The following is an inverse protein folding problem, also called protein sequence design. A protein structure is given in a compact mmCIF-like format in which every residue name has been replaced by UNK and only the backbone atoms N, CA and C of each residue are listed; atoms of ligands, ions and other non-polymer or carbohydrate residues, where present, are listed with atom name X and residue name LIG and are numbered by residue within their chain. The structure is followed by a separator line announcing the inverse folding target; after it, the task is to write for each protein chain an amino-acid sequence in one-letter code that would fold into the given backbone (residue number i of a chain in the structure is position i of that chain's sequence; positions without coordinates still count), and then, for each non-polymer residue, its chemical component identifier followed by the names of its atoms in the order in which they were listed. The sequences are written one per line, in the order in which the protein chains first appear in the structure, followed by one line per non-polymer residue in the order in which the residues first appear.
data_IF_592832884109
#
_entry.id   IF_592832884109
#
_cell.length_a   1.000
_cell.length_b   1.000
_cell.length_c   1.000
_cell.angle_alpha   90.00
_cell.angle_beta   90.00
_cell.angle_gamma   90.00
#
_symmetry.space_group_name_H-M   'P 1'
#
loop_
_entity.id
_entity.type
_entity.pdbx_description
1 polymer ?
#
# COMPACT_ATOMS: atom_id res chain seq x y z
N UNK A 1 3.37 -7.18 3.52
CA UNK A 1 3.56 -6.23 2.69
C UNK A 1 4.47 -6.26 2.03
N UNK A 2 5.11 -5.99 0.97
CA UNK A 2 6.87 -5.50 0.90
C UNK A 2 6.85 -4.39 0.93
N UNK A 3 7.39 -3.26 1.85
CA UNK A 3 7.67 -2.52 1.87
C UNK A 3 7.33 -1.11 1.03
N UNK A 4 7.29 -1.12 -0.50
CA UNK A 4 6.22 -0.54 -1.50
C UNK A 4 4.74 -0.56 -1.35
N UNK A 5 4.51 -1.07 -0.84
CA UNK A 5 2.93 -1.48 -0.35
C UNK A 5 2.51 -0.49 0.70
N UNK A 6 3.08 -0.74 1.78
CA UNK A 6 3.15 0.33 3.08
C UNK A 6 3.01 1.66 2.73
N UNK A 7 4.40 1.94 2.12
CA UNK A 7 4.13 3.65 0.97
C UNK A 7 2.91 3.66 0.55
N UNK A 8 2.60 3.30 -0.86
CA UNK A 8 0.89 3.54 -1.41
C UNK A 8 0.14 3.52 -0.67
N UNK A 9 0.02 2.57 0.29
CA UNK A 9 -1.13 3.23 1.34
C UNK A 9 -0.93 3.87 2.19
N UNK A 10 -0.03 4.45 2.67
CA UNK A 10 0.19 5.36 3.25
C UNK A 10 0.14 6.74 2.50
N UNK A 11 0.38 7.03 1.55
CA UNK A 11 0.33 8.14 0.11
C UNK A 11 -0.85 7.70 0.07
N UNK A 12 -1.59 7.35 -0.35
CA UNK A 12 -3.02 6.92 -0.43
C UNK A 12 -3.88 7.36 0.51
N UNK A 13 -3.51 7.46 1.60
CA UNK A 13 -4.25 8.43 2.98
C UNK A 13 -4.26 9.16 3.19
N UNK A 14 -2.56 9.60 2.67
CA UNK A 14 -2.78 11.58 2.87
C UNK A 14 -3.53 12.13 1.60
N UNK A 15 -3.42 11.96 0.68
CA UNK A 15 -4.51 12.03 -0.83
C UNK A 15 -6.13 11.92 -0.58
N UNK A 16 -6.39 10.66 0.43
CA UNK A 16 -7.57 10.91 1.16
C UNK A 16 -7.98 11.79 2.01
N UNK A 17 -7.38 12.23 3.31
CA UNK A 17 -7.07 13.23 4.14
C UNK A 17 -7.31 14.52 3.15
N UNK A 18 -6.33 15.01 2.35
CA UNK A 18 -5.98 15.98 1.45
C UNK A 18 -7.95 16.56 0.90
N UNK A 19 -7.88 15.41 -0.13
CA UNK A 19 -9.10 15.24 -0.87
C UNK A 19 -10.87 15.62 0.01
N UNK A 20 -10.75 14.82 1.03
CA UNK A 20 -11.36 14.48 2.15
C UNK A 20 -12.03 16.35 2.69
N UNK A 21 -11.04 16.72 3.22
CA UNK A 21 -10.51 17.76 3.92
C UNK A 21 -11.34 18.93 2.81
N UNK A 22 -11.34 19.14 1.58
CA UNK A 22 -11.68 19.87 0.37
C UNK A 22 -13.52 19.83 0.06
N UNK A 23 -13.48 18.78 0.51
CA UNK A 23 -15.07 18.07 0.11
C UNK A 23 -16.24 19.30 0.73
N UNK A 24 -17.12 19.44 0.44
CA UNK A 24 -19.02 20.13 0.90
C UNK A 24 -18.98 19.38 1.01
N UNK A 25 -19.37 17.74 0.54
CA UNK A 25 -20.06 16.92 1.08
C UNK A 25 -19.82 16.32 2.41
N UNK A 26 -20.77 16.31 3.35
CA UNK A 26 -20.56 15.46 4.66
C UNK A 26 -20.07 14.37 4.99
N UNK A 27 -20.95 13.74 4.16
CA UNK A 27 -20.37 12.57 4.01
C UNK A 27 -19.56 11.88 3.84
N UNK A 28 -19.03 12.10 2.40
CA UNK A 28 -17.69 11.79 1.40
C UNK A 28 -16.81 11.99 2.22
N UNK A 29 -16.80 13.45 2.81
CA UNK A 29 -15.33 13.96 3.08
C UNK A 29 -15.53 13.05 4.65
N UNK A 30 -16.45 13.07 5.26
CA UNK A 30 -16.55 12.31 6.51
C UNK A 30 -15.77 11.03 6.40
N UNK A 31 -16.10 9.77 5.32
CA UNK A 31 -15.84 8.40 5.06
C UNK A 31 -13.97 8.89 4.51
N UNK A 32 -13.79 9.82 3.70
CA UNK A 32 -12.28 9.84 3.45
C UNK A 32 -11.60 9.89 4.32
N UNK A 33 -11.83 10.79 5.03
CA UNK A 33 -11.35 11.69 6.27
C UNK A 33 -10.92 10.58 7.12
N UNK A 34 -11.65 9.78 7.98
CA UNK A 34 -11.82 8.62 8.52
C UNK A 34 -10.67 7.73 7.94
N UNK A 35 -11.25 7.08 6.82
CA UNK A 35 -10.42 6.31 6.09
C UNK A 35 -8.91 6.55 6.09
N UNK A 36 -8.49 7.43 5.77
CA UNK A 36 -7.67 8.28 4.84
C UNK A 36 -6.38 8.44 6.22
N UNK A 37 -7.06 8.87 7.45
CA UNK A 37 -6.46 8.96 9.01
C UNK A 37 -6.51 7.80 9.13
N UNK A 38 -7.21 6.76 9.29
CA UNK A 38 -6.65 5.15 9.78
C UNK A 38 -5.66 4.78 9.05
N UNK A 39 -5.35 5.27 7.69
CA UNK A 39 -4.52 5.00 6.42
C UNK A 39 -3.18 5.58 6.89
N UNK A 40 -2.87 6.61 7.05
CA UNK A 40 -2.12 7.29 7.65
C UNK A 40 -1.04 7.10 8.93
N UNK A 41 -1.90 6.73 9.83
CA UNK A 41 -1.25 5.94 11.42
C UNK A 41 -0.81 4.59 11.48
N UNK A 42 -1.48 3.80 10.51
CA UNK A 42 -0.66 2.19 10.16
C UNK A 42 0.70 2.74 9.33
N UNK A 43 0.72 3.30 8.27
CA UNK A 43 1.85 3.97 7.74
C UNK A 43 3.01 4.49 8.83
N UNK A 44 2.44 5.64 9.68
CA UNK A 44 3.47 6.06 11.17
C UNK A 44 3.45 4.59 11.56
N UNK A 45 3.03 3.97 12.08
CA UNK A 45 3.43 2.83 13.11
C UNK A 45 4.34 1.92 12.45
N UNK A 46 4.05 1.72 10.95
CA UNK A 46 5.15 0.98 9.99
C UNK A 46 6.53 1.86 10.10
N UNK A 47 6.36 3.07 10.07
CA UNK A 47 7.62 3.37 9.87
C UNK A 47 8.56 4.06 11.25
N UNK A 48 7.68 4.17 11.99
CA UNK A 48 8.44 3.74 13.54
C UNK A 48 8.30 2.38 14.08
N UNK A 49 8.39 1.31 13.76
CA UNK A 49 8.71 -0.15 13.56
C UNK A 49 10.00 -0.07 12.77
N UNK A 50 10.54 0.11 11.53
CA UNK A 50 11.25 -0.02 10.70
C UNK A 50 12.18 0.60 11.23
N UNK A 51 12.29 2.03 11.63
CA UNK A 51 12.91 3.10 12.93
C UNK A 51 13.72 2.34 13.55
N UNK A 52 12.71 1.59 14.41
CA UNK A 52 13.51 0.90 15.68
C UNK A 52 13.69 -0.55 15.24
N UNK A 53 13.28 -1.03 14.36
CA UNK A 53 14.49 -2.88 14.15
C UNK A 53 15.28 -2.75 13.23
N UNK A 54 15.52 -1.30 12.58
CA UNK A 54 16.39 -1.47 11.39
C UNK A 54 17.61 -2.44 11.43
N UNK A 55 18.68 -2.60 12.51
CA UNK A 55 19.17 -3.49 12.69
C UNK A 55 19.22 -4.88 12.41
N UNK A 56 18.14 -5.49 12.79
CA UNK A 56 17.36 -6.61 12.70
C UNK A 56 16.66 -7.01 11.20
N UNK A 57 16.45 -5.96 10.45
CA UNK A 57 16.49 -5.98 9.18
C UNK A 57 17.28 -6.04 8.49
N UNK A 58 18.71 -5.19 8.38
CA UNK A 58 19.64 -5.37 8.24
C UNK A 58 20.34 -7.11 8.17
N UNK A 59 20.21 -7.69 9.24
CA UNK A 59 20.49 -9.17 9.43
C UNK A 59 20.05 -9.87 8.50
N UNK A 60 18.37 -10.01 8.88
CA UNK A 60 17.47 -10.96 8.16
C UNK A 60 16.96 -10.99 6.75
N UNK A 61 17.71 -10.25 5.90
CA UNK A 61 17.19 -9.55 4.67
C UNK A 61 18.51 -10.96 3.97
N UNK A 62 18.25 -12.03 4.02
CA UNK A 62 18.87 -12.60 3.24
C UNK A 62 17.46 -13.24 1.87
N UNK A 63 17.60 -12.61 1.30
CA UNK A 63 16.30 -12.65 -0.31
C UNK A 63 16.06 -14.06 -0.78
N UNK A 64 16.33 -14.68 0.22
CA UNK A 64 16.29 -16.03 -0.17
C UNK A 64 14.61 -16.88 0.08
N UNK A 65 14.53 -16.27 1.32
CA UNK A 65 12.79 -17.45 2.09
C UNK A 65 11.90 -16.48 1.38
N UNK A 66 11.85 -16.14 0.16
CA UNK A 66 10.18 -15.69 -0.61
C UNK A 66 10.56 -16.46 -1.90
N UNK A 67 11.55 -17.11 -2.37
CA UNK A 67 12.01 -17.81 -3.96
C UNK A 67 12.34 -19.56 -3.69
N UNK A 68 11.05 -19.87 -4.18
CA UNK A 68 11.03 -21.46 -4.71
C UNK A 68 11.82 -21.51 -5.44
N UNK A 69 12.86 -22.43 -5.89
CA UNK A 69 13.84 -23.06 -6.89
C UNK A 69 12.62 -23.52 -7.65
N UNK A 70 12.58 -23.65 -8.85
CA UNK A 70 11.77 -24.48 -9.58
C UNK A 70 12.96 -24.75 -11.17
N UNK A 71 12.94 -26.49 -11.36
CA UNK A 71 13.22 -26.47 -12.81
C UNK A 71 12.16 -26.41 -13.48
N UNK A 72 13.23 -25.27 -15.18
CA UNK A 72 12.37 -25.50 -15.70
C UNK A 72 12.95 -27.03 -16.68
N UNK A 73 12.04 -27.57 -18.14
CA UNK A 73 11.81 -28.67 -18.31
C UNK A 73 12.91 -28.59 -19.55
N UNK A 74 13.86 -27.48 -19.22
CA UNK A 74 15.23 -27.19 -19.93
C UNK A 74 16.43 -28.04 -18.67
N UNK A 75 15.65 -27.99 -17.54
CA UNK A 75 16.87 -28.17 -16.43
C UNK A 75 16.90 -27.10 -16.17
N UNK A 76 17.11 -26.07 -16.68
CA UNK A 76 17.60 -25.07 -15.90
C UNK A 76 16.89 -24.04 -14.67
N UNK A 77 17.67 -24.05 -13.57
CA UNK A 77 17.16 -23.30 -12.24
C UNK A 77 16.42 -22.03 -12.45
N UNK A 78 15.19 -21.80 -12.39
CA UNK A 78 14.16 -20.54 -12.39
C UNK A 78 14.04 -19.88 -10.90
N UNK A 79 13.92 -18.83 -10.64
CA UNK A 79 13.69 -18.61 -9.41
C UNK A 79 12.27 -17.87 -9.96
N UNK A 80 10.83 -18.10 -9.07
CA UNK A 80 9.64 -17.85 -9.55
C UNK A 80 8.94 -17.61 -8.07
N UNK A 81 8.93 -15.84 -8.20
CA UNK A 81 8.02 -15.26 -7.00
C UNK A 81 6.53 -15.98 -6.83
N UNK A 82 6.39 -16.81 -5.83
CA UNK A 82 5.19 -17.14 -5.91
C UNK A 82 4.14 -16.03 -5.14
N UNK A 83 4.92 -15.01 -4.84
CA UNK A 83 3.76 -14.19 -4.42
C UNK A 83 2.17 -13.68 -5.08
N UNK A 84 0.99 -14.16 -4.28
CA UNK A 84 -0.20 -13.74 -5.28
C UNK A 84 0.03 -12.38 -5.62
N UNK A 85 0.03 -11.73 -6.59
CA UNK A 85 0.34 -10.38 -7.22
C UNK A 85 -1.20 -10.29 -7.54
N UNK A 86 -2.19 -10.66 -7.78
CA UNK A 86 -3.59 -10.25 -8.10
C UNK A 86 -4.12 -9.75 -6.96
N UNK A 87 -4.14 -10.29 -5.83
CA UNK A 87 -5.01 -10.13 -4.87
C UNK A 87 -4.73 -8.87 -3.91
N UNK A 88 -3.08 -8.54 -4.56
CA UNK A 88 -2.50 -7.06 -3.72
C UNK A 88 -2.69 -6.07 -4.95
N UNK A 89 -3.12 -6.47 -5.91
CA UNK A 89 -3.64 -5.08 -7.09
C UNK A 89 -4.66 -4.53 -6.70
N UNK A 90 -6.10 -5.68 -6.45
CA UNK A 90 -6.98 -5.29 -6.13
C UNK A 90 -7.36 -4.73 -4.77
N UNK A 91 -6.74 -4.45 -3.89
CA UNK A 91 -6.76 -4.28 -2.67
C UNK A 91 -6.12 -2.70 -2.22
N UNK A 92 -5.00 -1.91 -3.24
CA UNK A 92 -5.05 -0.63 -3.44
C UNK A 92 -5.99 -0.21 -4.46
N UNK A 93 -6.08 -0.79 -5.26
CA UNK A 93 -7.25 0.11 -6.37
C UNK A 93 -8.08 0.55 -5.48
N UNK A 94 -8.91 -0.19 -4.98
CA UNK A 94 -10.30 0.46 -4.07
C UNK A 94 -10.22 1.66 -3.49
N UNK A 95 -9.20 1.95 -2.74
CA UNK A 95 -8.68 3.33 -2.17
C UNK A 95 -8.44 4.16 -3.15
N UNK A 96 -7.70 3.72 -4.15
CA UNK A 96 -7.25 4.77 -5.02
C UNK A 96 -8.53 5.13 -6.10
N UNK A 97 -8.87 4.50 -6.54
CA UNK A 97 -10.47 4.67 -7.40
C UNK A 97 -11.20 5.70 -6.69
N UNK A 98 -11.40 5.58 -5.55
CA UNK A 98 -12.45 6.09 -4.44
C UNK A 98 -11.72 7.79 -4.62
N UNK A 99 -10.45 7.85 -3.71
CA UNK A 99 -9.54 9.38 -3.88
C UNK A 99 -10.20 9.48 -5.19
N UNK A 100 -9.39 9.13 -6.28
CA UNK A 100 -9.54 9.79 -8.06
C UNK A 100 -10.90 9.79 -8.45
N UNK A 101 -12.49 9.52 -8.13
CA UNK A 101 -13.79 9.95 -8.27
C UNK A 101 -14.00 10.79 -7.25
N UNK A 102 -13.65 11.22 -5.88
CA UNK A 102 -13.95 11.98 -5.26
C UNK A 102 -12.74 13.49 -5.49
N UNK A 103 -11.70 13.40 -6.18
CA UNK A 103 -11.01 14.45 -6.39
C UNK A 103 -11.80 15.12 -8.22
N UNK A 104 -12.27 13.97 -9.03
CA UNK A 104 -13.09 14.11 -10.17
C UNK A 104 -14.16 15.27 -9.64
N UNK A 105 -15.20 14.75 -8.16
CA UNK A 105 -16.36 15.46 -7.88
C UNK A 105 -16.09 16.72 -7.65
N UNK A 106 -14.81 17.16 -6.97
CA UNK A 106 -14.38 17.92 -6.18
C UNK A 106 -13.81 19.08 -7.51
N UNK A 107 -13.56 18.38 -8.78
CA UNK A 107 -12.92 19.67 -9.78
C UNK A 107 -14.28 20.18 -10.66
N UNK A 108 -15.16 18.87 -10.54
CA UNK A 108 -16.19 19.20 -11.26
C UNK A 108 -17.20 20.36 -11.11
N UNK A 109 -17.16 20.75 -9.61
CA UNK A 109 -18.10 21.92 -8.92
C UNK A 109 -16.86 23.17 -8.55
#
# INVERSE_FOLDING_TARGET
MARVDSLIWFMAGFAQLFVGSSLDSAILGTILTTTGGSSVLLGISALVFVARHHKEFEASYSKLEKTTMTRDDQGRIRRIDDGDQVKRAVWYAVPIILTFLAALGWLAN
#
